data_IF_110456003451
#
_entry.id   IF_110456003451
#
_cell.length_a   1.000
_cell.length_b   1.000
_cell.length_c   1.000
_cell.angle_alpha   90.00
_cell.angle_beta   90.00
_cell.angle_gamma   90.00
#
_symmetry.space_group_name_H-M   'P 1'
#
loop_
_entity.id
_entity.type
_entity.pdbx_description
1 polymer ?
#
# COMPACT_ATOMS: atom_id res chain seq x y z
N UNK A 1 -44.50 -28.30 12.50
CA UNK A 1 -43.89 -27.49 11.29
C UNK A 1 -42.44 -27.63 12.01
N UNK A 2 -41.14 -28.35 11.41
CA UNK A 2 -39.86 -28.14 11.99
C UNK A 2 -39.31 -27.78 11.44
N UNK A 3 -38.77 -26.61 12.58
CA UNK A 3 -37.96 -25.38 11.74
C UNK A 3 -36.50 -26.39 12.19
N UNK A 4 -35.34 -26.98 10.94
CA UNK A 4 -34.19 -27.22 11.47
C UNK A 4 -33.63 -26.80 10.17
N UNK A 5 -31.87 -26.27 11.08
CA UNK A 5 -31.10 -26.83 10.02
C UNK A 5 -30.34 -25.88 8.87
N UNK A 6 -30.20 -24.04 8.96
CA UNK A 6 -29.55 -23.24 8.35
C UNK A 6 -27.89 -23.84 8.44
N UNK A 7 -27.66 -24.80 7.07
CA UNK A 7 -26.18 -25.48 6.57
C UNK A 7 -25.34 -24.66 7.00
N UNK A 8 -24.35 -25.20 7.73
CA UNK A 8 -23.21 -24.86 8.37
C UNK A 8 -22.18 -25.12 7.15
N UNK A 9 -21.97 -24.41 6.09
CA UNK A 9 -21.02 -24.53 5.10
C UNK A 9 -19.73 -24.29 5.31
N UNK A 10 -18.92 -25.81 5.66
CA UNK A 10 -17.55 -26.14 6.45
C UNK A 10 -17.37 -25.62 5.15
N UNK A 11 -15.97 -24.41 5.63
CA UNK A 11 -15.16 -23.70 4.38
C UNK A 11 -13.67 -24.79 3.88
N UNK A 12 -13.79 -24.93 2.81
CA UNK A 12 -12.79 -25.94 2.05
C UNK A 12 -11.39 -25.13 2.33
N UNK A 13 -10.36 -26.17 2.13
CA UNK A 13 -8.90 -25.88 2.33
C UNK A 13 -8.65 -24.66 1.07
N UNK A 14 -9.73 -25.10 0.10
CA UNK A 14 -9.77 -23.85 -1.04
C UNK A 14 -9.84 -22.46 -0.60
N UNK A 15 -11.20 -22.62 -0.16
CA UNK A 15 -12.05 -20.98 0.73
C UNK A 15 -10.73 -20.07 1.42
N UNK A 16 -10.47 -21.28 2.43
CA UNK A 16 -9.36 -20.45 3.49
C UNK A 16 -8.01 -19.89 2.63
N UNK A 17 -7.43 -20.72 1.75
CA UNK A 17 -6.22 -20.27 0.91
C UNK A 17 -6.92 -18.57 -0.12
N UNK A 18 -8.35 -18.92 -0.34
CA UNK A 18 -8.32 -17.67 -1.36
C UNK A 18 -8.69 -16.42 -0.41
N UNK A 19 -9.25 -16.82 1.25
CA UNK A 19 -9.12 -15.57 2.13
C UNK A 19 -7.99 -15.14 2.53
N UNK A 20 -6.96 -15.60 2.99
CA UNK A 20 -6.15 -15.59 3.01
C UNK A 20 -5.13 -14.68 1.99
N UNK A 21 -5.19 -14.85 0.91
CA UNK A 21 -4.76 -14.40 -0.44
C UNK A 21 -5.29 -12.93 -0.45
N UNK A 22 -6.72 -12.68 -0.48
CA UNK A 22 -7.18 -11.99 -0.44
C UNK A 22 -6.99 -10.67 0.66
N UNK A 23 -6.79 -11.42 1.84
CA UNK A 23 -6.47 -10.51 3.31
C UNK A 23 -4.87 -9.53 2.83
N UNK A 24 -4.15 -10.82 2.22
CA UNK A 24 -2.68 -9.91 1.41
C UNK A 24 -2.89 -9.03 0.72
N UNK A 25 -4.07 -9.02 0.00
CA UNK A 25 -3.90 -7.98 -1.16
C UNK A 25 -4.83 -6.72 -0.80
N UNK A 26 -5.13 -6.82 0.52
CA UNK A 26 -5.46 -5.53 0.98
C UNK A 26 -4.67 -5.10 2.13
N UNK A 27 -4.25 -5.92 2.58
CA UNK A 27 -3.13 -5.04 3.54
C UNK A 27 -2.05 -4.29 2.87
N UNK A 28 -1.58 -5.10 1.41
CA UNK A 28 -0.70 -4.57 0.57
C UNK A 28 -1.64 -3.01 0.07
N UNK A 29 -3.03 -3.11 -0.28
CA UNK A 29 -3.91 -1.98 -1.21
C UNK A 29 -3.78 -0.74 0.17
N UNK A 30 -3.75 -1.06 1.45
CA UNK A 30 -3.68 -0.20 3.13
C UNK A 30 -2.50 0.40 3.04
N UNK A 31 -1.31 -0.32 3.40
CA UNK A 31 0.07 0.15 2.60
C UNK A 31 0.10 1.24 1.58
N UNK A 32 0.19 0.92 0.78
CA UNK A 32 0.34 1.70 -0.80
C UNK A 32 -0.92 3.17 -0.35
N UNK A 33 -1.89 3.38 0.08
CA UNK A 33 -2.60 4.46 0.00
C UNK A 33 -1.95 4.91 1.52
N UNK A 34 -1.23 4.21 2.55
CA UNK A 34 -0.70 4.85 3.77
C UNK A 34 0.00 5.74 3.23
N UNK A 35 1.29 5.14 2.18
CA UNK A 35 2.43 5.70 1.41
C UNK A 35 1.81 6.79 0.80
N UNK A 36 1.24 6.78 0.12
CA UNK A 36 0.36 7.60 -0.62
C UNK A 36 0.25 8.55 -0.17
N UNK A 37 -0.49 9.19 0.81
CA UNK A 37 -0.60 9.88 1.65
C UNK A 37 0.18 10.48 2.03
N UNK A 38 1.49 10.03 2.47
CA UNK A 38 2.83 10.66 3.26
C UNK A 38 3.73 11.10 1.72
N UNK A 39 3.71 10.40 0.78
CA UNK A 39 4.23 11.24 -0.66
C UNK A 39 3.75 12.39 -0.88
N UNK A 40 2.38 12.46 -0.68
CA UNK A 40 2.24 13.80 -0.89
C UNK A 40 1.72 14.62 -0.68
N UNK A 41 1.84 14.57 1.39
CA UNK A 41 2.17 15.72 2.01
C UNK A 41 3.43 15.82 2.60
N UNK A 42 4.92 15.14 1.62
CA UNK A 42 5.93 15.71 1.74
C UNK A 42 6.08 16.59 0.40
N UNK A 43 5.11 15.98 -0.43
CA UNK A 43 5.75 16.96 -2.02
C UNK A 43 4.95 18.04 -1.81
N UNK A 44 3.84 18.16 -1.21
CA UNK A 44 2.87 19.61 -0.46
C UNK A 44 3.53 20.57 0.34
N UNK A 45 4.59 20.16 1.23
CA UNK A 45 5.63 20.33 1.83
C UNK A 45 6.72 21.36 1.33
N UNK A 46 7.37 19.83 0.34
CA UNK A 46 8.36 20.89 -0.47
C UNK A 46 7.81 21.87 -1.24
N UNK A 47 6.80 21.81 -2.25
CA UNK A 47 5.98 22.13 -2.72
C UNK A 47 5.94 24.08 -2.51
N UNK A 48 5.86 24.09 -1.16
CA UNK A 48 5.38 25.44 -0.38
C UNK A 48 6.66 25.54 -0.17
N UNK A 49 8.15 25.34 0.46
CA UNK A 49 9.23 25.57 0.71
C UNK A 49 9.74 26.13 -0.60
N UNK A 50 9.89 25.65 -1.68
CA UNK A 50 10.18 26.31 -2.93
C UNK A 50 9.48 27.42 -3.05
N UNK A 51 8.55 27.71 -3.01
CA UNK A 51 7.29 29.01 -3.43
C UNK A 51 8.08 29.66 -2.00
N UNK A 52 8.23 29.67 -1.28
CA UNK A 52 8.83 30.77 -0.28
C UNK A 52 9.94 31.13 -0.43
N UNK A 53 10.82 29.84 -1.07
CA UNK A 53 12.47 30.14 -1.46
C UNK A 53 13.33 30.08 -0.43
N UNK A 54 12.36 29.03 0.55
CA UNK A 54 13.45 28.11 1.11
C UNK A 54 14.49 27.46 0.76
N UNK A 55 15.42 27.02 1.14
CA UNK A 55 16.46 26.13 0.29
C UNK A 55 16.03 24.79 0.73
N UNK A 56 15.28 24.04 -0.58
CA UNK A 56 15.29 22.51 -0.14
C UNK A 56 16.20 21.82 0.15
N UNK A 57 16.08 21.12 0.94
CA UNK A 57 17.49 20.77 1.55
C UNK A 57 17.31 18.90 1.27
N UNK A 58 16.38 18.48 0.05
CA UNK A 58 17.01 17.24 -0.55
C UNK A 58 18.28 17.94 -1.46
N UNK A 59 19.10 17.76 -0.71
CA UNK A 59 20.67 16.84 -1.92
C UNK A 59 20.06 16.18 -2.92
N UNK A 60 20.27 16.25 -4.20
CA UNK A 60 20.08 16.08 -5.61
C UNK A 60 19.93 14.37 -5.45
N UNK A 61 18.68 14.33 -6.20
CA UNK A 61 18.24 12.66 -6.35
C UNK A 61 19.50 11.99 -6.80
N UNK A 62 19.73 10.72 -6.09
CA UNK A 62 20.85 9.63 -6.58
C UNK A 62 20.62 9.42 -8.40
N UNK A 63 21.89 9.69 -8.75
CA UNK A 63 21.33 9.23 -10.19
C UNK A 63 21.20 7.80 -10.34
N UNK A 64 20.48 7.58 -11.03
CA UNK A 64 19.80 6.60 -10.86
C UNK A 64 21.39 5.27 -11.38
N UNK A 65 21.51 4.02 -10.65
CA UNK A 65 22.49 3.37 -11.14
C UNK A 65 22.14 2.73 -12.11
N UNK A 66 22.75 3.31 -13.44
CA UNK A 66 23.42 2.91 -14.76
C UNK A 66 24.41 1.80 -14.24
N UNK A 67 24.45 0.58 -14.56
CA UNK A 67 25.14 -0.27 -13.95
C UNK A 67 25.06 -1.10 -12.63
N UNK A 68 24.09 -2.21 -12.94
CA UNK A 68 24.92 -3.54 -12.31
C UNK A 68 23.86 -4.94 -13.10
N UNK A 69 24.49 -4.80 -14.32
CA UNK A 69 24.16 -6.05 -15.20
C UNK A 69 25.03 -6.76 -15.35
N UNK A 70 25.36 -7.88 -14.75
CA UNK A 70 26.43 -8.72 -14.14
C UNK A 70 25.98 -10.05 -13.51
#
# INVERSE_FOLDING_TARGET
MPDSQAGETKETRGDRARAAADERVAKRKARAAAKLRENLMRRKSQARARRAGEADPTHGLSAAKTDESS
#
